data_IF_448191454836
#
_entry.id   IF_448191454836
#
_cell.length_a   1.000
_cell.length_b   1.000
_cell.length_c   1.000
_cell.angle_alpha   90.00
_cell.angle_beta   90.00
_cell.angle_gamma   90.00
#
_symmetry.space_group_name_H-M   'P 1'
#
loop_
_entity.id
_entity.type
_entity.pdbx_description
1 polymer ?
#
# COMPACT_ATOMS: atom_id res chain seq x y z
N UNK A 1 22.88 40.58 4.52
CA UNK A 1 21.64 40.30 5.32
C UNK A 1 21.06 38.87 4.72
N UNK A 2 21.10 38.71 3.55
CA UNK A 2 20.38 37.77 2.55
C UNK A 2 21.10 36.50 3.21
N UNK A 3 22.70 36.47 2.59
CA UNK A 3 23.02 34.92 3.47
C UNK A 3 23.41 34.63 4.70
N UNK A 4 22.64 35.50 5.35
CA UNK A 4 23.10 35.15 6.74
C UNK A 4 21.57 34.47 7.18
N UNK A 5 20.60 34.70 6.57
CA UNK A 5 19.08 34.10 6.76
C UNK A 5 19.04 32.87 5.84
N UNK A 6 20.06 32.59 4.69
CA UNK A 6 20.44 31.35 4.09
C UNK A 6 20.82 30.56 4.83
N UNK A 7 21.58 30.89 5.90
CA UNK A 7 22.57 30.09 7.01
C UNK A 7 21.14 29.75 7.92
N UNK A 8 20.93 30.44 8.45
CA UNK A 8 19.91 30.09 9.84
C UNK A 8 18.99 29.11 8.94
N UNK A 9 18.41 29.37 7.90
CA UNK A 9 17.25 29.04 7.55
C UNK A 9 18.26 26.69 7.39
N UNK A 10 18.92 26.89 6.94
CA UNK A 10 19.83 25.54 7.08
C UNK A 10 19.68 25.07 8.53
N UNK A 11 20.39 25.76 9.14
CA UNK A 11 21.10 24.82 10.34
C UNK A 11 19.98 24.92 10.95
N UNK A 12 18.50 24.87 11.27
CA UNK A 12 17.21 24.19 12.16
C UNK A 12 17.15 22.71 11.79
N UNK A 13 17.33 22.89 10.21
CA UNK A 13 17.38 21.17 9.60
C UNK A 13 18.51 20.18 9.87
N UNK A 14 18.30 19.30 10.39
CA UNK A 14 19.41 18.10 10.49
C UNK A 14 19.35 18.00 9.17
N UNK A 15 20.54 18.37 8.34
CA UNK A 15 20.98 17.67 6.94
C UNK A 15 21.42 16.20 6.79
N UNK A 16 21.07 15.44 7.76
CA UNK A 16 20.95 14.18 8.65
C UNK A 16 19.25 13.19 7.70
N UNK A 17 18.37 14.14 7.73
CA UNK A 17 17.38 13.61 7.34
C UNK A 17 16.83 13.55 5.76
N UNK A 18 17.49 14.35 4.96
CA UNK A 18 17.20 14.37 3.50
C UNK A 18 18.42 14.55 3.01
N UNK A 19 19.47 13.62 2.39
CA UNK A 19 20.38 13.76 1.66
C UNK A 19 19.30 14.05 0.68
N UNK A 20 18.34 13.94 -0.05
CA UNK A 20 17.64 13.58 -1.44
C UNK A 20 17.71 15.41 -2.00
N UNK A 21 17.82 16.43 -1.26
CA UNK A 21 17.40 17.59 -1.69
C UNK A 21 19.05 18.57 -2.33
N UNK A 22 19.87 17.77 -1.93
CA UNK A 22 21.31 18.09 -2.34
C UNK A 22 22.35 17.59 -3.36
N UNK A 23 22.23 17.62 -4.66
CA UNK A 23 22.22 17.38 -5.85
C UNK A 23 22.19 15.67 -6.07
N UNK A 24 21.58 15.19 -6.98
CA UNK A 24 21.05 14.12 -7.56
C UNK A 24 22.26 13.51 -8.32
N UNK A 25 23.56 13.21 -7.92
CA UNK A 25 24.16 12.44 -8.73
C UNK A 25 23.19 10.91 -9.70
N UNK A 26 23.90 10.88 -10.49
CA UNK A 26 22.71 10.07 -11.76
C UNK A 26 22.34 8.46 -11.23
N UNK A 27 21.55 8.17 -11.14
CA UNK A 27 21.55 6.46 -10.48
C UNK A 27 22.37 5.73 -11.12
N UNK A 28 22.83 5.27 -10.09
CA UNK A 28 23.80 4.04 -10.19
C UNK A 28 23.52 3.04 -10.54
N UNK A 29 24.06 2.36 -11.77
CA UNK A 29 23.73 1.27 -12.20
C UNK A 29 23.36 -0.08 -10.79
N UNK A 30 24.02 0.34 -10.12
CA UNK A 30 23.50 -0.38 -8.26
C UNK A 30 22.41 -0.52 -7.96
N UNK A 31 22.22 1.10 -7.97
CA UNK A 31 21.21 1.53 -7.52
C UNK A 31 19.41 1.07 -8.54
N UNK A 32 19.90 1.15 -9.60
CA UNK A 32 18.66 0.93 -10.68
C UNK A 32 18.42 -0.53 -10.43
N UNK A 33 19.41 -1.67 -10.47
CA UNK A 33 19.35 -3.04 -10.82
C UNK A 33 19.16 -3.41 -9.42
N UNK A 34 18.70 -2.66 -8.25
CA UNK A 34 18.57 -2.66 -6.50
C UNK A 34 17.04 -2.67 -6.64
N UNK A 35 16.57 -1.60 -7.09
CA UNK A 35 14.44 -1.13 -7.25
C UNK A 35 14.02 -1.49 -8.65
N UNK A 36 14.71 -2.15 -9.27
CA UNK A 36 14.09 -2.80 -10.33
C UNK A 36 12.71 -3.75 -10.23
N UNK A 37 12.87 -4.32 -8.96
CA UNK A 37 11.81 -5.46 -8.58
C UNK A 37 10.54 -4.33 -7.84
N UNK A 38 10.76 -3.21 -6.98
CA UNK A 38 10.15 -2.52 -6.61
C UNK A 38 9.17 -1.66 -7.37
N UNK A 39 9.86 -1.67 -8.70
CA UNK A 39 9.24 -0.76 -9.90
C UNK A 39 8.33 -1.62 -10.42
N UNK A 40 8.77 -2.81 -10.86
CA UNK A 40 8.11 -3.59 -11.65
C UNK A 40 7.27 -4.38 -10.71
N UNK A 41 6.82 -4.36 -9.67
CA UNK A 41 5.60 -5.08 -8.47
C UNK A 41 4.91 -3.34 -8.40
N UNK A 42 5.37 -2.43 -8.39
CA UNK A 42 4.55 -1.02 -8.38
C UNK A 42 3.86 -0.69 -9.92
N UNK A 43 4.45 -1.27 -10.61
CA UNK A 43 3.54 -1.07 -11.92
C UNK A 43 2.31 -2.21 -12.18
N UNK A 44 2.81 -3.69 -11.50
CA UNK A 44 2.31 -4.25 -11.82
C UNK A 44 0.68 -4.27 -10.77
N UNK A 45 1.11 -3.88 -9.65
CA UNK A 45 -0.39 -3.35 -8.73
C UNK A 45 -1.25 -1.95 -9.07
N UNK A 46 -0.48 -1.02 -9.71
CA UNK A 46 -1.22 -0.02 -10.40
C UNK A 46 -2.17 -0.54 -11.49
N UNK A 47 -1.60 -1.18 -12.11
CA UNK A 47 -2.26 -1.67 -13.34
C UNK A 47 -3.53 -3.22 -13.37
N UNK A 48 -3.16 -3.80 -12.07
CA UNK A 48 -4.19 -4.93 -11.69
C UNK A 48 -5.40 -4.68 -11.53
N UNK A 49 -5.94 -3.31 -11.12
CA UNK A 49 -8.00 -2.91 -11.23
C UNK A 49 -7.76 -2.74 -12.91
N UNK A 50 -7.14 -2.34 -13.57
CA UNK A 50 -7.02 -1.91 -15.03
C UNK A 50 -7.65 -3.48 -15.58
N UNK A 51 -6.33 -4.22 -15.77
CA UNK A 51 -6.12 -5.32 -16.02
C UNK A 51 -7.51 -6.17 -16.12
N UNK A 52 -7.69 -6.42 -14.43
CA UNK A 52 -8.96 -6.88 -14.07
C UNK A 52 -10.43 -7.07 -14.69
N UNK A 53 -10.30 -4.90 -14.68
CA UNK A 53 -11.39 -4.64 -15.30
C UNK A 53 -11.83 -5.07 -16.77
N UNK A 54 -10.78 -4.66 -17.29
CA UNK A 54 -10.70 -5.19 -19.49
C UNK A 54 -11.09 -6.47 -19.37
N UNK A 55 -10.57 -7.47 -18.21
CA UNK A 55 -10.65 -8.90 -18.93
C UNK A 55 -11.88 -9.73 -18.49
N UNK A 56 -12.59 -8.89 -17.34
CA UNK A 56 -13.41 -9.39 -17.07
C UNK A 56 -14.79 -8.45 -17.29
N UNK A 57 -14.91 -7.25 -17.64
CA UNK A 57 -16.05 -6.61 -17.66
C UNK A 57 -17.35 -7.16 -18.96
N UNK A 58 -15.99 -7.90 -19.97
CA UNK A 58 -17.29 -8.30 -20.86
C UNK A 58 -18.23 -9.65 -20.60
N UNK A 59 -17.57 -10.18 -19.49
CA UNK A 59 -18.47 -11.32 -19.46
C UNK A 59 -19.22 -10.65 -17.85
N UNK A 60 -19.34 -10.10 -17.78
CA UNK A 60 -20.16 -9.15 -16.78
C UNK A 60 -21.21 -8.28 -16.96
N UNK A 61 -22.49 -7.76 -16.18
CA UNK A 61 -23.37 -7.10 -16.46
C UNK A 61 -22.44 -5.37 -15.66
N UNK A 62 -22.26 -4.84 -16.70
CA UNK A 62 -21.64 -3.31 -15.99
C UNK A 62 -22.79 -2.05 -16.45
N UNK A 63 -23.28 -1.81 -15.25
CA UNK A 63 -24.22 -1.12 -15.84
C UNK A 63 -23.83 0.81 -16.53
N UNK A 64 -22.85 1.19 -15.74
CA UNK A 64 -22.54 2.48 -15.71
C UNK A 64 -20.67 2.90 -15.43
N UNK A 65 -20.04 3.66 -15.56
CA UNK A 65 -18.51 4.02 -15.39
C UNK A 65 -18.24 3.99 -13.96
N UNK A 66 -19.34 4.01 -12.98
CA UNK A 66 -18.87 3.86 -11.37
C UNK A 66 -19.20 2.30 -10.96
N UNK A 67 -19.59 1.60 -11.70
CA UNK A 67 -19.90 0.19 -11.44
C UNK A 67 -18.33 -0.48 -12.15
N UNK A 68 -18.25 0.01 -13.10
CA UNK A 68 -16.59 -0.51 -14.01
C UNK A 68 -15.72 -0.35 -12.82
N UNK A 69 -15.54 0.96 -12.14
CA UNK A 69 -14.84 1.38 -11.21
C UNK A 69 -14.51 0.47 -10.16
N UNK A 70 -15.73 -0.01 -9.40
CA UNK A 70 -15.53 -0.57 -7.97
C UNK A 70 -15.63 -2.02 -8.10
N UNK A 71 -16.51 -2.39 -9.59
CA UNK A 71 -16.18 -3.62 -9.62
C UNK A 71 -14.47 -4.15 -10.11
N UNK A 72 -13.83 -3.06 -10.97
CA UNK A 72 -12.44 -3.18 -10.99
C UNK A 72 -11.26 -3.56 -9.75
N UNK A 73 -11.62 -2.58 -8.92
CA UNK A 73 -10.66 -2.73 -7.51
C UNK A 73 -11.32 -3.32 -6.78
N UNK A 74 -12.66 -4.62 -6.69
CA UNK A 74 -13.48 -4.76 -5.74
C UNK A 74 -13.15 -6.23 -4.97
N UNK A 75 -11.79 -6.91 -6.26
CA UNK A 75 -11.86 -8.46 -6.39
C UNK A 75 -10.34 -8.63 -6.30
N UNK A 76 -9.56 -8.63 -7.40
CA UNK A 76 -8.11 -9.07 -7.25
C UNK A 76 -7.50 -8.20 -6.20
N UNK A 77 -7.48 -6.83 -6.42
CA UNK A 77 -6.68 -6.08 -5.65
C UNK A 77 -6.65 -6.10 -4.48
N UNK A 78 -7.76 -6.43 -3.32
CA UNK A 78 -7.89 -6.67 -1.93
C UNK A 78 -7.84 -7.67 -1.86
N UNK A 79 -7.52 -9.25 -2.69
CA UNK A 79 -6.94 -10.50 -2.46
C UNK A 79 -5.42 -10.84 -2.51
N UNK A 80 -5.16 -9.46 -3.38
CA UNK A 80 -3.57 -10.04 -3.35
C UNK A 80 -2.71 -8.57 -2.55
N UNK A 81 -3.45 -8.09 -1.62
CA UNK A 81 -2.85 -6.75 -1.34
C UNK A 81 -2.19 -6.68 -0.57
N UNK A 82 -1.99 -7.54 0.70
CA UNK A 82 -1.12 -8.16 1.51
C UNK A 82 -0.03 -8.61 0.60
N UNK A 83 0.08 -9.48 -0.69
CA UNK A 83 1.48 -10.40 -0.98
C UNK A 83 1.91 -8.94 -1.35
N UNK A 84 1.60 -8.13 -2.58
CA UNK A 84 1.36 -6.57 -3.17
C UNK A 84 2.64 -6.51 -2.55
N UNK A 85 1.69 -5.58 -0.85
CA UNK A 85 3.21 -4.79 0.05
C UNK A 85 4.24 -5.71 0.58
N UNK A 86 3.97 -6.82 0.78
CA UNK A 86 4.76 -7.55 1.04
C UNK A 86 6.35 -7.50 -0.12
N UNK A 87 6.10 -8.04 -1.56
CA UNK A 87 7.15 -8.34 -2.30
C UNK A 87 7.18 -6.65 -2.97
N UNK A 88 6.58 -5.67 -2.43
CA UNK A 88 6.77 -4.01 -3.40
C UNK A 88 8.29 -3.94 -2.45
N UNK A 89 8.59 -3.97 -1.14
CA UNK A 89 9.66 -3.18 -0.53
C UNK A 89 10.54 -4.30 0.09
N UNK A 90 9.82 -5.52 0.65
CA UNK A 90 10.87 -6.65 1.44
C UNK A 90 11.89 -7.18 0.61
N UNK A 91 12.11 -7.17 -0.62
CA UNK A 91 12.81 -7.73 -1.65
C UNK A 91 14.35 -6.54 -1.09
N UNK A 92 14.00 -5.06 -1.55
CA UNK A 92 15.10 -4.83 -0.88
C UNK A 92 15.81 -4.65 0.21
N UNK A 93 14.92 -4.58 1.17
CA UNK A 93 16.02 -4.89 2.61
C UNK A 93 16.85 -6.16 2.55
N UNK A 94 16.07 -7.02 2.11
CA UNK A 94 16.45 -8.57 2.23
C UNK A 94 18.21 -8.58 1.42
N UNK A 95 17.87 -7.77 -0.47
CA UNK A 95 18.96 -7.74 -0.75
C UNK A 95 20.29 -6.81 0.07
N UNK A 96 20.32 -5.45 1.01
CA UNK A 96 20.69 -5.09 1.82
C UNK A 96 21.19 -5.81 2.40
N UNK A 97 20.54 -6.89 3.67
CA UNK A 97 21.06 -7.68 4.47
C UNK A 97 22.32 -8.93 3.91
N UNK A 98 21.74 -9.08 2.75
CA UNK A 98 22.68 -10.41 2.16
C UNK A 98 23.65 -9.77 1.61
N UNK A 99 23.79 -8.70 1.06
CA UNK A 99 24.67 -8.14 0.47
C UNK A 99 25.84 -7.64 1.65
N UNK A 100 25.28 -7.04 2.49
CA UNK A 100 26.33 -5.95 3.38
C UNK A 100 26.21 -6.44 5.09
N UNK A 101 25.48 -7.40 5.33
CA UNK A 101 24.91 -7.80 6.36
C UNK A 101 24.57 -6.68 7.50
N UNK A 102 24.08 -7.28 8.04
CA UNK A 102 23.27 -6.02 8.76
C UNK A 102 23.72 -4.90 9.83
N UNK A 103 25.22 -5.70 10.47
CA UNK A 103 26.19 -5.21 11.27
C UNK A 103 26.94 -4.45 10.74
N UNK A 104 27.48 -4.18 9.86
CA UNK A 104 28.72 -3.20 8.78
C UNK A 104 27.63 -2.05 8.73
N UNK A 105 26.17 -2.29 8.40
CA UNK A 105 25.34 -1.15 8.31
C UNK A 105 24.95 0.09 9.68
N UNK A 106 24.38 -1.07 10.17
CA UNK A 106 24.37 -0.19 11.22
C UNK A 106 25.01 0.46 12.40
N UNK A 107 26.67 -0.19 12.35
CA UNK A 107 27.74 0.55 12.94
C UNK A 107 27.77 2.16 12.00
N UNK A 108 27.73 1.85 11.05
CA UNK A 108 28.10 3.57 10.62
C UNK A 108 27.13 4.28 10.09
N UNK A 109 25.91 3.93 10.46
CA UNK A 109 24.65 4.79 9.89
C UNK A 109 23.98 4.67 11.40
N UNK A 110 23.88 4.11 12.20
CA UNK A 110 23.23 3.83 13.63
C UNK A 110 21.67 3.14 13.38
N UNK A 111 20.87 2.29 14.32
CA UNK A 111 20.12 2.05 13.84
C UNK A 111 18.77 2.32 13.36
N UNK A 112 18.32 3.75 14.02
CA UNK A 112 17.59 4.67 14.15
C UNK A 112 17.19 5.18 12.75
N UNK A 113 18.70 5.82 12.64
CA UNK A 113 18.43 6.07 10.98
C UNK A 113 18.63 5.32 10.03
N UNK A 114 18.75 3.92 9.96
CA UNK A 114 18.46 2.77 9.51
C UNK A 114 17.06 2.63 8.84
N UNK A 115 16.43 2.17 10.17
CA UNK A 115 15.11 1.54 10.37
C UNK A 115 14.10 2.75 9.80
N UNK A 116 14.56 4.59 9.79
CA UNK A 116 13.83 5.49 9.94
C UNK A 116 13.55 5.65 8.14
N UNK A 117 14.62 5.37 7.94
CA UNK A 117 14.46 5.57 6.26
C UNK A 117 14.51 4.54 5.32
N UNK A 118 14.10 3.33 5.78
CA UNK A 118 13.61 2.20 5.33
C UNK A 118 11.55 2.15 5.50
N UNK A 119 11.73 3.00 6.70
CA UNK A 119 9.87 3.21 7.43
C UNK A 119 9.54 4.62 6.37
N UNK A 120 10.42 5.16 5.56
CA UNK A 120 9.86 6.54 5.08
C UNK A 120 10.08 5.86 3.56
N UNK A 121 10.60 5.50 3.30
CA UNK A 121 10.91 4.52 1.72
C UNK A 121 9.40 3.79 1.34
N UNK A 122 9.30 2.67 2.53
CA UNK A 122 8.45 1.74 2.59
C UNK A 122 7.11 2.35 2.16
N UNK A 123 6.68 3.36 3.23
CA UNK A 123 5.63 4.48 3.35
C UNK A 123 5.53 4.81 1.96
N UNK A 124 5.89 5.65 1.39
CA UNK A 124 5.64 6.20 0.12
C UNK A 124 6.28 5.39 -0.89
N UNK A 125 6.01 4.69 -1.17
CA UNK A 125 6.51 3.25 -2.29
C UNK A 125 4.95 2.69 -1.85
N UNK A 126 4.47 2.30 -0.52
CA UNK A 126 3.40 1.95 -0.59
C UNK A 126 2.31 2.60 -0.78
N UNK A 127 2.42 3.57 -0.45
CA UNK A 127 1.05 4.83 -0.51
C UNK A 127 0.93 5.32 -2.07
N UNK A 128 2.18 5.43 -2.95
CA UNK A 128 2.37 5.66 -4.86
C UNK A 128 2.22 4.44 -5.37
N UNK A 129 2.20 3.35 -5.14
CA UNK A 129 1.91 1.64 -5.59
C UNK A 129 0.42 2.30 -5.46
N UNK A 130 -0.19 1.57 -4.32
CA UNK A 130 -1.89 1.44 -4.15
C UNK A 130 -2.63 2.78 -3.90
N UNK A 131 -2.14 4.06 -4.06
CA UNK A 131 -3.06 5.19 -4.55
C UNK A 131 -3.10 5.16 -6.20
N UNK A 132 -2.12 5.23 -6.65
CA UNK A 132 -1.90 5.08 -8.43
C UNK A 132 -2.65 3.75 -8.78
N UNK A 133 -2.98 2.49 -8.08
CA UNK A 133 -3.98 1.21 -8.82
C UNK A 133 -5.57 1.64 -8.72
N UNK A 134 -6.16 2.57 -7.65
CA UNK A 134 -7.37 3.55 -7.79
C UNK A 134 -7.20 4.71 -8.38
N UNK A 135 -5.79 5.14 -8.52
CA UNK A 135 -6.39 6.52 -9.41
C UNK A 135 -6.30 5.93 -11.13
N UNK A 136 -5.67 4.74 -11.54
CA UNK A 136 -5.48 4.46 -12.75
C UNK A 136 -6.70 3.82 -13.10
N UNK A 137 -7.64 3.24 -12.07
CA UNK A 137 -8.70 2.29 -12.24
C UNK A 137 -9.87 3.28 -12.63
N UNK A 138 -10.14 4.58 -12.02
CA UNK A 138 -10.35 5.59 -11.76
C UNK A 138 -10.61 6.01 -13.27
N UNK A 139 -9.27 6.49 -13.81
CA UNK A 139 -9.20 7.02 -15.03
C UNK A 139 -9.17 6.00 -16.28
N UNK A 140 -9.29 4.58 -16.28
CA UNK A 140 -9.57 3.68 -16.97
C UNK A 140 -11.21 3.67 -17.22
N UNK A 141 -11.99 3.58 -15.70
CA UNK A 141 -13.66 4.03 -15.98
C UNK A 141 -13.94 4.89 -16.22
N UNK A 142 -13.63 5.94 -15.94
CA UNK A 142 -14.57 7.58 -16.27
C UNK A 142 -14.16 7.88 -17.72
N UNK A 143 -12.61 7.59 -17.97
CA UNK A 143 -12.01 8.41 -19.35
C UNK A 143 -11.93 7.36 -20.18
N UNK A 144 -11.33 6.18 -19.89
CA UNK A 144 -10.80 5.64 -20.93
C UNK A 144 -11.55 4.17 -21.72
N UNK A 145 -12.26 4.01 -21.06
CA UNK A 145 -13.16 3.06 -21.28
C UNK A 145 -14.46 3.38 -22.15
N UNK A 146 -14.96 4.67 -21.34
CA UNK A 146 -15.99 5.07 -22.17
C UNK A 146 -15.58 5.80 -23.55
N UNK A 147 -14.54 6.48 -23.66
CA UNK A 147 -14.28 7.12 -24.78
C UNK A 147 -13.49 6.61 -25.83
N UNK A 148 -13.62 5.19 -25.91
CA UNK A 148 -12.90 4.22 -26.64
C UNK A 148 -13.95 2.83 -27.06
N UNK A 149 -15.14 3.08 -26.68
CA UNK A 149 -16.47 1.84 -26.35
C UNK A 149 -16.21 0.77 -25.93
N UNK A 150 -14.89 0.56 -25.00
CA UNK A 150 -13.99 -0.65 -24.67
C UNK A 150 -15.36 -1.57 -23.86
N UNK A 151 -16.05 -0.94 -22.63
CA UNK A 151 -16.92 -1.50 -22.43
C UNK A 151 -18.57 -1.39 -22.61
N UNK A 152 -19.28 -2.73 -23.06
CA UNK A 152 -20.75 -2.56 -23.07
C UNK A 152 -21.39 -2.17 -21.62
N UNK A 153 -22.17 -0.68 -21.63
CA UNK A 153 -22.76 -0.48 -20.46
C UNK A 153 -24.49 -1.31 -20.44
N UNK A 154 -25.13 -1.57 -20.09
CA UNK A 154 -26.30 -1.98 -19.88
C UNK A 154 -27.05 -1.42 -18.23
N UNK A 155 -27.46 -0.42 -18.71
CA UNK A 155 -28.22 0.79 -18.05
C UNK A 155 -29.41 0.41 -17.11
N UNK A 156 -30.23 -0.87 -17.89
CA UNK A 156 -31.25 -1.59 -17.29
C UNK A 156 -31.84 -2.27 -16.27
N UNK A 157 -30.41 -3.02 -15.88
CA UNK A 157 -30.68 -3.95 -15.15
C UNK A 157 -30.11 -3.83 -13.58
N UNK A 158 -30.31 -2.38 -12.92
CA UNK A 158 -30.14 -1.69 -11.85
C UNK A 158 -31.21 -1.64 -10.96
N UNK A 159 -31.70 -2.39 -10.04
CA UNK A 159 -32.48 -1.89 -8.84
C UNK A 159 -32.26 -1.06 -7.96
N UNK A 160 -30.92 -0.73 -7.46
CA UNK A 160 -30.32 0.10 -6.28
C UNK A 160 -28.92 0.93 -7.24
N UNK A 161 -28.56 1.80 -7.10
CA UNK A 161 -27.22 2.66 -7.26
C UNK A 161 -26.16 2.33 -6.68
N UNK A 162 -25.02 1.75 -7.97
CA UNK A 162 -23.68 1.19 -7.22
C UNK A 162 -23.24 2.09 -5.96
N UNK A 163 -23.19 3.14 -5.81
CA UNK A 163 -23.18 3.94 -4.65
C UNK A 163 -23.66 3.46 -3.79
N UNK A 164 -24.44 2.92 -3.39
CA UNK A 164 -25.25 1.91 -2.23
C UNK A 164 -24.99 0.26 -2.30
N UNK A 165 -23.33 0.05 -3.05
CA UNK A 165 -22.78 -1.16 -2.61
C UNK A 165 -21.36 -0.94 -2.06
N UNK A 166 -20.97 -0.08 -1.78
CA UNK A 166 -19.57 0.58 -0.46
C UNK A 166 -20.00 1.03 0.43
N UNK A 167 -19.27 0.52 1.48
CA UNK A 167 -19.34 1.02 3.34
C UNK A 167 -18.89 2.04 3.20
N UNK A 168 -18.42 3.12 2.14
CA UNK A 168 -18.13 4.58 1.96
C UNK A 168 -19.38 4.84 1.12
N UNK A 169 -20.31 4.71 1.02
CA UNK A 169 -21.33 5.24 0.04
C UNK A 169 -22.08 6.66 0.34
N UNK A 170 -21.78 6.91 1.51
CA UNK A 170 -22.16 8.39 2.38
C UNK A 170 -21.82 9.47 1.73
N UNK A 171 -19.96 9.00 1.26
CA UNK A 171 -19.46 9.83 0.40
C UNK A 171 -19.51 9.87 -1.12
N UNK A 172 -20.41 8.77 -1.70
CA UNK A 172 -20.30 9.03 -3.09
C UNK A 172 -21.85 10.07 -3.37
N UNK A 173 -22.94 10.48 -2.27
CA UNK A 173 -23.76 11.02 -2.24
C UNK A 173 -22.98 12.86 -2.29
N UNK A 174 -21.95 12.60 -2.50
CA UNK A 174 -21.01 13.93 -2.23
C UNK A 174 -20.36 14.50 -3.91
N UNK A 175 -20.58 13.60 -4.35
CA UNK A 175 -20.28 13.53 -5.64
C UNK A 175 -18.75 12.18 -5.79
N UNK A 176 -19.11 11.73 -7.35
CA UNK A 176 -18.01 10.99 -7.66
C UNK A 176 -16.70 10.79 -7.26
N UNK A 177 -16.32 12.16 -7.81
CA UNK A 177 -14.40 12.68 -7.72
C UNK A 177 -14.30 12.77 -6.40
N UNK A 178 -15.19 12.94 -5.82
CA UNK A 178 -14.77 13.34 -4.19
C UNK A 178 -14.70 11.83 -3.24
N UNK A 179 -15.34 10.91 -3.69
CA UNK A 179 -15.62 9.45 -3.42
C UNK A 179 -14.35 8.57 -4.22
N UNK A 180 -13.65 9.41 -5.57
CA UNK A 180 -11.89 8.50 -6.28
C UNK A 180 -11.26 8.86 -5.11
N UNK A 181 -10.97 10.37 -4.94
CA UNK A 181 -10.27 10.96 -4.15
C UNK A 181 -9.81 10.59 -2.94
N UNK A 182 -11.15 10.34 -2.12
CA UNK A 182 -11.08 9.61 -1.02
C UNK A 182 -10.43 7.91 -0.90
N UNK A 183 -11.08 7.12 -1.90
CA UNK A 183 -10.29 6.29 -2.65
C UNK A 183 -9.59 5.61 -2.49
N UNK A 184 -8.09 6.63 -3.08
CA UNK A 184 -7.39 7.09 -3.36
C UNK A 184 -6.28 7.22 -1.62
N UNK A 185 -7.07 7.95 -1.21
CA UNK A 185 -5.91 8.02 0.07
C UNK A 185 -6.17 7.26 0.95
N UNK A 186 -7.47 6.79 1.24
CA UNK A 186 -7.56 5.45 1.77
C UNK A 186 -7.08 4.36 1.60
N UNK A 187 -6.59 3.45 0.17
CA UNK A 187 -5.79 2.88 -0.15
C UNK A 187 -4.12 3.12 -0.41
N UNK A 188 -4.11 4.24 -0.43
CA UNK A 188 -2.88 4.67 -0.07
C UNK A 188 -2.16 4.62 1.16
N UNK A 189 -2.86 5.36 2.17
CA UNK A 189 -2.85 5.01 3.66
C UNK A 189 -2.27 3.46 4.02
N UNK A 190 -3.34 2.94 3.50
CA UNK A 190 -3.22 1.17 3.76
C UNK A 190 -2.17 0.32 3.01
N UNK A 191 -1.71 0.49 1.81
CA UNK A 191 -0.27 0.88 1.40
C UNK A 191 0.57 1.00 2.16
N UNK A 192 0.82 2.01 2.16
CA UNK A 192 1.96 2.46 3.47
C UNK A 192 2.14 2.05 4.64
N UNK A 193 0.75 1.69 5.41
CA UNK A 193 1.25 0.62 6.37
C UNK A 193 1.30 -0.63 6.43
N UNK A 194 0.74 -1.30 5.70
CA UNK A 194 1.25 -2.98 5.47
C UNK A 194 2.87 -3.23 4.99
N UNK A 195 3.23 -2.03 3.64
CA UNK A 195 4.59 -2.18 3.19
C UNK A 195 5.56 -1.89 4.05
N UNK A 196 5.07 -0.99 5.34
CA UNK A 196 5.83 -0.23 6.53
C UNK A 196 6.02 -1.52 7.67
N UNK A 197 4.62 -2.18 7.64
CA UNK A 197 4.55 -3.49 8.67
C UNK A 197 5.61 -4.48 8.33
N UNK A 198 5.74 -5.04 6.79
CA UNK A 198 6.03 -6.20 5.87
C UNK A 198 7.91 -5.85 5.96
N UNK A 199 8.13 -4.12 5.77
CA UNK A 199 9.46 -3.63 6.05
C UNK A 199 10.15 -4.03 7.04
N UNK A 200 9.05 -3.50 8.20
CA UNK A 200 9.96 -3.67 9.51
C UNK A 200 10.12 -5.21 10.10
N UNK A 201 8.57 -6.08 9.82
CA UNK A 201 8.57 -7.46 10.23
C UNK A 201 10.05 -7.92 9.49
N UNK A 202 10.32 -8.19 8.58
CA UNK A 202 11.35 -8.72 7.26
C UNK A 202 12.52 -8.52 8.27
N UNK A 203 12.89 -7.17 8.66
CA UNK A 203 14.35 -6.86 9.07
C UNK A 203 14.63 -8.02 10.40
N UNK A 204 13.94 -8.50 11.14
CA UNK A 204 13.71 -9.61 12.41
C UNK A 204 13.80 -10.73 11.74
N UNK A 205 13.93 -11.34 9.99
CA UNK A 205 13.99 -12.83 9.75
C UNK A 205 14.97 -12.48 8.80
N UNK A 206 15.45 -14.01 9.40
CA UNK A 206 16.74 -14.18 8.60
C UNK A 206 16.73 -15.43 7.11
N UNK A 207 15.78 -15.93 7.37
CA UNK A 207 14.77 -16.47 6.19
C UNK A 207 14.31 -15.42 5.52
N UNK A 208 14.42 -15.59 3.59
CA UNK A 208 13.90 -14.33 2.72
C UNK A 208 12.52 -15.29 2.47
N UNK A 209 12.48 -16.48 2.81
CA UNK A 209 11.08 -16.81 2.49
C UNK A 209 9.87 -16.40 3.66
N UNK A 210 10.30 -16.63 4.66
CA UNK A 210 10.01 -16.33 5.89
C UNK A 210 9.41 -14.86 5.65
N UNK A 211 10.40 -13.93 5.35
CA UNK A 211 10.46 -12.29 5.01
C UNK A 211 9.48 -11.93 4.37
N UNK A 212 9.17 -12.50 3.55
CA UNK A 212 8.43 -12.05 2.16
C UNK A 212 6.64 -13.47 2.79
N UNK A 213 6.28 -13.84 2.77
CA UNK A 213 5.61 -14.39 3.56
C UNK A 213 4.60 -14.41 4.85
N UNK A 214 5.61 -14.55 5.85
CA UNK A 214 5.19 -14.39 7.54
C UNK A 214 3.72 -13.58 7.49
N UNK A 215 3.98 -12.15 7.13
CA UNK A 215 3.42 -11.02 7.27
C UNK A 215 1.88 -11.19 6.39
N UNK A 216 1.90 -11.95 4.93
CA UNK A 216 0.84 -12.21 4.12
C UNK A 216 0.15 -13.16 4.73
N UNK A 217 0.64 -13.88 5.82
CA UNK A 217 0.23 -15.36 6.20
C UNK A 217 -0.41 -14.83 7.27
N UNK A 218 0.39 -14.14 8.22
CA UNK A 218 -0.39 -13.79 9.49
C UNK A 218 -1.66 -12.78 9.34
N UNK A 219 -1.57 -12.12 8.30
CA UNK A 219 -2.96 -11.39 7.99
C UNK A 219 -4.31 -12.31 7.50
N UNK A 220 -4.12 -13.40 6.66
CA UNK A 220 -4.56 -14.26 6.26
C UNK A 220 -5.19 -15.46 7.35
N UNK A 221 -4.38 -15.87 8.25
CA UNK A 221 -5.03 -16.62 9.26
C UNK A 221 -5.78 -15.10 10.32
N UNK A 222 -5.30 -14.39 10.69
CA UNK A 222 -6.18 -13.65 11.57
C UNK A 222 -7.97 -13.12 10.62
N UNK A 223 -7.60 -12.78 9.71
CA UNK A 223 -9.00 -12.94 8.96
C UNK A 223 -9.75 -14.21 8.65
N UNK A 224 -9.00 -15.41 8.49
CA UNK A 224 -9.68 -16.77 8.47
C UNK A 224 -10.19 -17.09 10.05
N UNK A 225 -9.59 -16.57 11.34
CA UNK A 225 -9.73 -16.66 12.67
C UNK A 225 -10.51 -15.64 13.04
N UNK A 226 -11.22 -14.90 12.26
CA UNK A 226 -12.63 -13.95 12.14
C UNK A 226 -13.52 -14.36 12.24
N UNK A 227 -13.16 -14.74 10.50
CA UNK A 227 -14.67 -15.64 9.96
C UNK A 227 -15.13 -17.01 10.38
N UNK A 228 -14.24 -17.82 11.10
CA UNK A 228 -14.64 -18.82 12.06
C UNK A 228 -15.36 -18.42 13.58
N UNK A 229 -14.84 -17.18 13.55
CA UNK A 229 -15.66 -16.05 14.99
C UNK A 229 -17.21 -15.88 14.72
N UNK A 230 -17.22 -15.68 13.48
CA UNK A 230 -18.02 -14.91 12.72
C UNK A 230 -17.96 -13.31 13.08
N UNK A 231 -17.38 -13.06 13.03
CA UNK A 231 -16.51 -11.56 12.54
C UNK A 231 -15.85 -11.20 11.74
N UNK A 232 -16.22 -11.72 10.63
CA UNK A 232 -15.53 -11.15 8.84
C UNK A 232 -16.01 -9.72 8.73
N UNK A 233 -16.73 -8.77 9.05
CA UNK A 233 -16.73 -7.42 8.95
C UNK A 233 -15.40 -6.54 9.50
N UNK A 234 -14.63 -7.27 10.84
CA UNK A 234 -13.14 -6.77 10.96
C UNK A 234 -12.01 -7.82 10.01
N UNK A 235 -12.43 -8.17 8.73
CA UNK A 235 -11.20 -9.11 8.44
C UNK A 235 -10.40 -7.62 8.39
N UNK A 236 -8.83 -7.78 7.74
CA UNK A 236 -7.89 -6.82 7.66
C UNK A 236 -8.06 -6.25 6.05
N UNK A 237 -8.62 -7.32 5.10
CA UNK A 237 -8.87 -7.16 3.75
C UNK A 237 -10.17 -6.29 3.54
N UNK A 238 -11.24 -6.42 4.07
CA UNK A 238 -12.45 -5.48 4.25
C UNK A 238 -11.85 -4.19 4.76
N UNK A 239 -10.90 -3.80 5.42
CA UNK A 239 -10.38 -2.72 5.74
C UNK A 239 -9.71 -1.94 4.69
N UNK A 240 -9.34 -2.48 3.92
CA UNK A 240 -8.61 -1.59 2.88
C UNK A 240 -9.23 -1.19 1.70
N UNK A 241 -10.24 -1.88 1.41
CA UNK A 241 -11.00 -1.97 -0.06
C UNK A 241 -12.25 -2.72 0.40
N UNK A 242 -13.22 -2.17 1.01
CA UNK A 242 -14.50 -2.31 1.81
C UNK A 242 -15.60 -2.08 0.75
N UNK A 243 -15.56 -2.89 -0.41
CA UNK A 243 -15.90 -2.68 -1.93
C UNK A 243 -16.80 -4.10 -2.16
N UNK A 244 -17.11 -4.86 -1.67
CA UNK A 244 -17.58 -6.30 -1.89
C UNK A 244 -18.57 -7.16 -0.87
N UNK A 245 -18.48 -6.97 0.38
CA UNK A 245 -19.00 -7.68 0.93
C UNK A 245 -19.47 -7.08 2.13
N UNK A 246 -21.43 -6.68 1.81
CA UNK A 246 -22.52 -5.60 1.70
C UNK A 246 -22.16 -4.17 2.74
N UNK A 247 -23.02 -3.67 2.30
CA UNK A 247 -22.69 -2.15 3.47
C UNK A 247 -21.96 -2.29 4.72
N UNK A 248 -21.22 -2.69 5.08
CA UNK A 248 -21.10 -2.50 6.46
C UNK A 248 -21.14 -1.17 6.91
N UNK A 249 -21.48 -0.52 8.50
CA UNK A 249 -21.39 0.42 9.02
C UNK A 249 -19.90 0.89 8.91
N UNK A 250 -19.20 2.42 8.93
CA UNK A 250 -18.24 2.59 9.19
C UNK A 250 -17.23 2.75 10.07
N UNK A 251 -17.58 2.20 10.90
CA UNK A 251 -16.97 1.96 11.91
C UNK A 251 -15.97 0.73 12.35
N UNK A 252 -16.74 -0.57 11.28
CA UNK A 252 -16.09 -1.31 11.02
C UNK A 252 -14.52 -1.55 10.28
N UNK A 253 -14.53 -0.77 9.08
CA UNK A 253 -13.11 -0.54 8.11
C UNK A 253 -12.15 0.41 9.38
N UNK A 254 -12.73 1.53 10.27
CA UNK A 254 -12.23 2.42 10.74
C UNK A 254 -10.98 1.79 12.05
N UNK A 255 -12.53 0.40 12.69
CA UNK A 255 -11.74 0.01 13.63
C UNK A 255 -10.08 -0.67 13.48
N UNK A 256 -10.84 -1.55 12.72
CA UNK A 256 -9.51 -2.87 11.91
C UNK A 256 -8.63 -2.04 11.60
N UNK A 257 -8.55 -0.49 10.64
CA UNK A 257 -7.69 0.31 10.74
C UNK A 257 -6.35 1.13 11.79
N UNK A 258 -7.59 0.86 12.41
CA UNK A 258 -6.39 1.55 14.05
C UNK A 258 -6.25 0.08 14.55
N UNK A 259 -6.56 -0.79 14.73
CA UNK A 259 -6.06 -2.03 15.00
C UNK A 259 -4.43 -2.40 14.28
N UNK A 260 -4.58 -1.98 13.20
CA UNK A 260 -3.84 -1.93 11.77
C UNK A 260 -2.41 -1.00 12.39
N UNK A 261 -2.92 -0.23 12.38
CA UNK A 261 -1.66 1.42 12.81
C UNK A 261 -1.45 0.60 14.12
N UNK A 262 -1.91 0.43 14.78
CA UNK A 262 -1.28 -0.26 16.22
C UNK A 262 -0.18 -1.03 16.09
N UNK A 263 -0.60 -1.91 15.45
CA UNK A 263 0.72 -2.92 14.81
C UNK A 263 1.68 -2.99 14.22
N UNK A 264 1.61 -1.46 13.40
CA UNK A 264 2.43 -0.85 12.78
C UNK A 264 3.34 -0.07 13.66
N UNK A 265 3.12 0.87 14.30
CA UNK A 265 3.40 1.44 15.38
C UNK A 265 4.29 0.59 16.16
N UNK A 266 3.68 -0.56 16.83
CA UNK A 266 4.20 -1.21 17.93
C UNK A 266 5.66 -2.26 17.40
N UNK A 267 5.26 -2.57 15.85
CA UNK A 267 6.58 -3.29 15.36
C UNK A 267 7.70 -2.45 14.98
N UNK A 268 7.20 -1.10 14.35
CA UNK A 268 8.20 -0.31 14.00
C UNK A 268 9.06 0.31 15.34
N UNK A 269 8.58 0.42 16.12
CA UNK A 269 8.69 0.98 17.66
C UNK A 269 9.69 -0.07 18.33
N UNK A 270 9.20 -1.12 18.59
CA UNK A 270 10.20 -2.79 18.69
C UNK A 270 11.31 -2.98 17.51
N UNK A 271 11.88 -2.59 16.56
CA UNK A 271 12.15 -2.55 15.26
C UNK A 271 13.50 -1.31 15.91
N UNK A 272 12.98 -0.33 16.29
CA UNK A 272 13.56 0.99 16.89
C UNK A 272 14.19 0.67 18.07
N UNK A 273 13.89 0.26 19.03
CA UNK A 273 14.16 0.22 20.41
C UNK A 273 14.56 -1.04 21.22
N UNK A 274 14.11 -2.13 20.39
CA UNK A 274 14.59 -3.80 21.22
C UNK A 274 16.15 -4.01 21.31
N UNK A 275 16.29 -4.49 22.33
CA UNK A 275 18.03 -4.09 22.96
C UNK A 275 18.71 -5.39 21.92
N UNK A 276 17.73 -6.28 21.91
CA UNK A 276 18.34 -7.85 20.74
C UNK A 276 18.47 -7.26 19.32
N UNK A 277 19.81 -7.41 19.21
CA UNK A 277 19.97 -7.52 17.72
C UNK A 277 19.22 -8.72 16.65
N UNK A 278 18.44 -8.19 15.34
CA UNK A 278 17.79 -8.69 14.59
C UNK A 278 18.47 -10.50 14.66
N UNK A 279 17.38 -11.44 14.38
CA UNK A 279 17.97 -13.15 14.22
C UNK A 279 18.90 -13.29 13.28
N UNK A 280 18.51 -11.85 11.96
CA UNK A 280 19.34 -12.10 10.66
C UNK A 280 21.04 -11.55 10.73
N UNK A 281 21.38 -11.31 12.18
CA UNK A 281 22.42 -10.71 12.93
C UNK A 281 23.39 -12.36 13.83
N UNK A 282 22.91 -12.85 13.78
CA UNK A 282 22.87 -13.87 14.52
C UNK A 282 23.51 -15.48 13.77
#
# INVERSE_FOLDING_TARGET
MEEQLKHAIVSVFPQRVFPALAGEKPLSAANVKRFAPTAAVGILIAFTPVLYGSLAAPSNVIADPADLFIFSIGNVLPLLFVFYAALLYVPVVLQETQAAGWMPIIARRGRSSYVGTHVVRSAAIGALAFGSAIGLAAMWAFAIAPAFDQVAFIPEQRVLPVAEDMTFSQFAHTGTWKFVVFMIFWTAFHGMLYTVLFTALAMHLRNPFLALLLGPAVVFLVGTALAIAQLEMFMPDNAVLPTGLEQGPLHEPVITTCVVLLTVLGTVGFTLWSPRLPRALQ
#
